data_IF_185820239103
#
_entry.id   IF_185820239103
#
_cell.length_a   1.000
_cell.length_b   1.000
_cell.length_c   1.000
_cell.angle_alpha   90.00
_cell.angle_beta   90.00
_cell.angle_gamma   90.00
#
_symmetry.space_group_name_H-M   'P 1'
#
loop_
_entity.id
_entity.type
_entity.pdbx_description
1 polymer ?
#
# COMPACT_ATOMS: atom_id res chain seq x y z
N UNK A 1 26.43 8.49 17.68
CA UNK A 1 25.74 8.21 18.40
C UNK A 1 23.71 8.26 18.47
N UNK A 2 22.54 7.83 18.87
CA UNK A 2 21.58 7.71 18.97
C UNK A 2 21.04 8.44 20.13
N UNK A 3 20.08 9.59 19.64
CA UNK A 3 19.96 10.64 20.79
C UNK A 3 18.45 9.63 21.81
N UNK A 4 18.64 9.97 23.26
CA UNK A 4 18.00 9.68 23.91
C UNK A 4 17.06 10.71 24.91
N UNK A 5 16.30 10.72 24.44
CA UNK A 5 15.05 11.65 24.49
C UNK A 5 13.86 11.57 25.38
N UNK A 6 13.27 12.25 26.10
CA UNK A 6 11.91 12.35 27.18
C UNK A 6 10.86 12.21 25.82
N UNK A 7 9.41 11.53 26.51
CA UNK A 7 8.50 11.66 25.45
C UNK A 7 7.95 13.21 25.15
N UNK A 8 7.91 13.88 25.57
CA UNK A 8 7.55 15.26 25.07
C UNK A 8 7.90 15.56 24.08
N UNK A 9 9.63 14.92 23.40
CA UNK A 9 10.13 15.21 22.14
C UNK A 9 9.47 14.61 20.94
N UNK A 10 8.45 14.11 20.84
CA UNK A 10 7.74 13.72 20.15
C UNK A 10 6.74 14.35 18.78
N UNK A 11 6.53 15.02 19.04
CA UNK A 11 6.15 16.28 18.11
C UNK A 11 6.72 16.82 17.41
N UNK A 12 8.53 16.97 17.69
CA UNK A 12 9.15 17.35 17.20
C UNK A 12 9.84 16.50 15.96
N UNK A 13 9.68 15.29 16.30
CA UNK A 13 10.07 13.65 15.18
C UNK A 13 8.53 13.93 14.44
N UNK A 14 7.04 14.50 14.43
CA UNK A 14 6.48 14.20 13.57
C UNK A 14 6.57 15.02 12.48
N UNK A 15 6.84 16.39 13.01
CA UNK A 15 6.84 17.73 12.24
C UNK A 15 7.89 17.59 11.09
N UNK A 16 9.02 16.58 11.20
CA UNK A 16 10.24 16.53 9.90
C UNK A 16 9.96 15.92 8.42
N UNK A 17 8.48 15.48 8.52
CA UNK A 17 7.91 14.39 7.74
C UNK A 17 7.30 15.07 6.49
N UNK A 18 7.03 16.28 6.20
CA UNK A 18 5.82 16.52 5.48
C UNK A 18 6.67 17.54 4.58
N UNK A 19 7.97 18.33 4.52
CA UNK A 19 8.41 19.38 3.41
C UNK A 19 8.82 18.75 1.99
N UNK A 20 8.94 17.89 1.53
CA UNK A 20 10.00 17.61 0.70
C UNK A 20 9.04 17.15 -0.98
N UNK A 21 7.46 16.82 -0.29
CA UNK A 21 7.09 16.19 -1.90
C UNK A 21 6.43 17.07 -2.72
N UNK A 22 6.26 18.77 -2.10
CA UNK A 22 5.75 19.48 -3.42
C UNK A 22 6.86 19.45 -4.00
N UNK A 23 8.28 20.25 -3.74
CA UNK A 23 9.52 20.41 -4.21
C UNK A 23 9.34 19.33 -5.91
N UNK A 24 8.96 18.03 -5.12
CA UNK A 24 8.95 16.51 -6.46
C UNK A 24 8.07 17.20 -7.35
N UNK A 25 6.80 17.57 -6.51
CA UNK A 25 5.37 17.35 -7.58
C UNK A 25 6.25 18.41 -9.00
N UNK A 26 6.60 19.39 -9.02
CA UNK A 26 7.29 20.79 -9.36
C UNK A 26 8.15 19.97 -10.96
N UNK A 27 9.17 19.03 -10.56
CA UNK A 27 9.57 18.11 -11.66
C UNK A 27 9.12 17.39 -12.26
N UNK A 28 8.07 16.64 -11.34
CA UNK A 28 7.41 15.27 -11.53
C UNK A 28 6.61 15.95 -12.98
N UNK A 29 5.80 16.83 -12.69
CA UNK A 29 4.79 17.27 -13.48
C UNK A 29 5.19 17.40 -15.42
N UNK A 30 6.16 18.03 -15.59
CA UNK A 30 6.26 17.90 -17.07
C UNK A 30 7.07 16.72 -17.44
N UNK A 31 7.60 15.76 -16.63
CA UNK A 31 7.54 14.71 -16.85
C UNK A 31 6.30 13.34 -17.38
N UNK A 32 5.33 13.51 -16.34
CA UNK A 32 3.77 13.14 -16.49
C UNK A 32 3.42 13.88 -17.89
N UNK A 33 3.28 15.14 -18.56
CA UNK A 33 2.56 15.83 -19.36
C UNK A 33 3.32 15.30 -20.75
N UNK A 34 4.70 15.48 -20.77
CA UNK A 34 5.71 14.68 -22.22
C UNK A 34 5.13 13.42 -22.06
N UNK A 35 4.89 12.30 -21.54
CA UNK A 35 4.34 11.04 -21.53
C UNK A 35 2.64 10.90 -22.15
N UNK A 36 2.03 11.51 -20.91
CA UNK A 36 0.62 11.42 -21.72
C UNK A 36 0.45 12.03 -23.46
N UNK A 37 1.04 13.17 -23.31
CA UNK A 37 1.21 14.02 -25.27
C UNK A 37 2.07 12.82 -25.88
N UNK A 38 3.70 12.62 -25.66
CA UNK A 38 4.29 11.82 -26.74
C UNK A 38 4.24 10.22 -26.49
N UNK A 39 4.01 9.92 -25.46
CA UNK A 39 3.69 8.52 -25.37
C UNK A 39 5.30 8.13 -25.34
N UNK A 40 5.19 6.35 -26.18
CA UNK A 40 6.65 5.83 -26.07
C UNK A 40 8.01 6.64 -26.77
N UNK A 41 7.76 7.57 -27.33
CA UNK A 41 8.78 8.77 -27.64
C UNK A 41 9.51 9.17 -26.50
N UNK A 42 8.37 10.14 -25.08
CA UNK A 42 8.93 11.34 -24.11
C UNK A 42 9.32 9.98 -23.33
N UNK A 43 8.66 8.42 -23.26
CA UNK A 43 8.92 7.34 -22.19
C UNK A 43 10.17 6.96 -22.40
N UNK A 44 10.82 6.37 -24.10
CA UNK A 44 12.02 5.84 -24.42
C UNK A 44 13.04 6.94 -23.90
N UNK A 45 12.85 8.47 -23.78
CA UNK A 45 13.66 9.24 -23.78
C UNK A 45 14.02 9.35 -22.53
N UNK A 46 13.36 9.48 -21.32
CA UNK A 46 13.18 8.80 -19.84
C UNK A 46 14.03 8.05 -20.16
N UNK A 47 13.82 7.15 -20.18
CA UNK A 47 14.47 5.52 -20.12
C UNK A 47 15.53 5.76 -20.62
N UNK A 48 15.78 6.38 -21.47
CA UNK A 48 17.65 6.47 -21.72
C UNK A 48 18.63 7.32 -20.61
N UNK A 49 17.80 8.30 -20.44
CA UNK A 49 18.39 9.46 -19.49
C UNK A 49 18.37 8.75 -18.01
N UNK A 50 17.49 8.23 -17.34
CA UNK A 50 17.28 8.02 -15.78
C UNK A 50 17.91 6.52 -15.83
N UNK A 51 16.95 5.47 -16.56
CA UNK A 51 17.24 4.19 -16.74
C UNK A 51 18.34 3.10 -17.11
N UNK A 52 19.03 3.81 -17.76
CA UNK A 52 20.56 3.24 -18.55
C UNK A 52 19.70 2.38 -19.73
N UNK A 53 18.41 2.94 -20.54
CA UNK A 53 17.80 2.09 -21.28
C UNK A 53 18.55 1.75 -22.36
N UNK A 54 19.30 0.89 -22.94
CA UNK A 54 20.29 1.02 -24.34
C UNK A 54 19.47 0.52 -25.52
N UNK A 55 18.27 -0.10 -25.17
CA UNK A 55 17.22 -0.38 -26.05
C UNK A 55 16.10 0.10 -26.88
N UNK A 56 15.55 -0.34 -28.22
CA UNK A 56 14.66 0.58 -28.34
C UNK A 56 12.99 0.22 -28.10
N UNK A 57 13.05 -0.38 -27.02
CA UNK A 57 11.87 -0.37 -26.38
C UNK A 57 12.18 -0.66 -24.96
N UNK A 58 11.08 -0.35 -24.10
CA UNK A 58 11.15 -0.65 -22.38
C UNK A 58 10.89 -1.86 -22.12
N UNK A 59 10.24 -2.74 -23.42
CA UNK A 59 9.83 -4.16 -23.13
C UNK A 59 10.84 -5.07 -22.57
N UNK A 60 11.17 -6.01 -21.93
CA UNK A 60 12.11 -6.71 -21.36
C UNK A 60 11.78 -7.85 -21.95
N UNK A 61 12.64 -8.63 -23.23
CA UNK A 61 12.07 -9.79 -23.40
C UNK A 61 11.77 -11.36 -23.24
N UNK A 62 11.04 -11.97 -23.29
CA UNK A 62 10.84 -13.07 -22.58
C UNK A 62 11.90 -14.17 -22.39
N UNK A 63 13.02 -13.96 -23.39
CA UNK A 63 14.63 -14.59 -23.19
C UNK A 63 15.37 -14.13 -22.41
N UNK A 64 14.83 -12.75 -21.80
CA UNK A 64 15.76 -12.10 -21.18
C UNK A 64 15.52 -12.48 -18.94
N UNK A 65 13.65 -12.90 -19.27
CA UNK A 65 13.25 -13.51 -17.91
C UNK A 65 13.82 -15.04 -18.08
N UNK A 66 14.27 -15.61 -18.72
CA UNK A 66 13.87 -16.75 -18.93
C UNK A 66 15.90 -16.75 -18.77
N UNK A 67 16.91 -16.37 -19.46
CA UNK A 67 18.29 -16.60 -18.73
C UNK A 67 18.31 -15.68 -17.53
N UNK A 68 17.82 -14.92 -17.15
CA UNK A 68 17.91 -14.30 -15.62
C UNK A 68 17.52 -15.59 -14.35
N UNK A 69 16.02 -15.95 -14.85
CA UNK A 69 16.26 -17.46 -14.31
C UNK A 69 16.76 -18.73 -14.48
N UNK A 70 17.60 -18.53 -15.51
CA UNK A 70 18.11 -19.55 -15.56
C UNK A 70 19.70 -19.39 -14.41
N UNK A 71 19.86 -18.31 -14.24
CA UNK A 71 21.44 -17.75 -13.98
C UNK A 71 21.00 -17.75 -12.10
N UNK A 72 20.10 -18.18 -11.50
CA UNK A 72 19.63 -17.81 -10.18
C UNK A 72 20.23 -19.01 -9.68
N UNK A 73 21.00 -19.00 -8.36
CA UNK A 73 21.44 -19.78 -7.43
C UNK A 73 20.24 -20.95 -7.00
N UNK A 74 19.99 -22.28 -6.32
CA UNK A 74 19.00 -22.83 -5.58
C UNK A 74 18.80 -22.48 -4.56
N UNK A 75 19.86 -22.07 -3.66
CA UNK A 75 19.24 -21.51 -2.77
C UNK A 75 18.74 -20.22 -2.76
N UNK A 76 18.62 -19.36 -3.81
CA UNK A 76 18.18 -18.07 -4.25
C UNK A 76 16.49 -18.30 -4.32
N UNK A 77 16.52 -19.20 -5.50
CA UNK A 77 15.41 -20.03 -6.05
C UNK A 77 14.50 -20.55 -4.34
N UNK A 78 14.83 -21.17 -3.77
CA UNK A 78 14.47 -22.25 -2.26
C UNK A 78 14.24 -21.18 -1.86
N UNK A 79 14.39 -20.30 -1.22
CA UNK A 79 14.72 -18.91 -0.67
C UNK A 79 13.06 -18.37 -1.41
N UNK A 80 12.74 -17.88 -2.58
CA UNK A 80 11.96 -17.38 -3.28
C UNK A 80 10.66 -17.73 -3.12
N UNK A 81 10.82 -19.35 -3.20
CA UNK A 81 9.71 -20.26 -3.04
C UNK A 81 8.87 -20.32 -1.35
N UNK A 82 10.10 -20.55 -0.89
CA UNK A 82 10.20 -20.46 0.71
C UNK A 82 9.01 -19.01 0.77
N UNK A 83 9.23 -18.15 1.07
CA UNK A 83 8.57 -16.64 0.70
C UNK A 83 7.54 -16.81 -0.10
N UNK A 84 7.57 -16.84 -1.04
CA UNK A 84 6.40 -16.73 -1.98
C UNK A 84 4.84 -17.68 -1.23
N UNK A 85 5.40 -18.84 -0.63
CA UNK A 85 4.63 -19.61 -0.38
C UNK A 85 3.50 -18.96 1.05
N UNK A 86 4.70 -18.13 1.71
CA UNK A 86 3.73 -17.92 3.04
C UNK A 86 3.32 -16.20 2.78
N UNK A 87 3.29 -15.66 1.64
CA UNK A 87 2.61 -14.55 1.23
C UNK A 87 1.13 -15.28 0.32
N UNK A 88 1.34 -16.12 -0.35
CA UNK A 88 0.15 -16.56 -0.94
C UNK A 88 -0.77 -17.08 0.06
N UNK A 89 -0.33 -17.64 1.26
CA UNK A 89 -1.22 -17.98 2.35
C UNK A 89 -1.84 -17.14 2.72
N UNK A 90 -1.11 -16.04 3.01
CA UNK A 90 -1.23 -14.98 4.16
C UNK A 90 -2.26 -13.92 3.54
N UNK A 91 -2.07 -13.98 1.67
CA UNK A 91 -2.79 -13.19 0.99
C UNK A 91 -4.51 -13.76 0.61
N UNK A 92 -4.22 -15.52 0.44
CA UNK A 92 -5.85 -15.50 0.79
C UNK A 92 -6.65 -15.88 1.29
N UNK A 93 -5.96 -15.50 2.92
CA UNK A 93 -6.36 -15.03 4.21
C UNK A 93 -7.44 -13.73 4.04
N UNK A 94 -7.21 -12.64 3.05
CA UNK A 94 -7.46 -11.61 3.27
C UNK A 94 -8.38 -11.65 2.01
N UNK A 95 -8.68 -12.44 1.17
CA UNK A 95 -9.61 -12.43 -0.16
C UNK A 95 -11.08 -12.43 0.33
N UNK A 96 -11.66 -11.02 0.54
CA UNK A 96 -13.29 -10.89 0.85
C UNK A 96 -14.40 -11.88 0.54
N UNK A 97 -15.11 -12.45 1.28
CA UNK A 97 -15.88 -13.88 0.69
C UNK A 97 -17.44 -12.96 -0.59
N UNK A 98 -17.71 -13.99 -1.28
CA UNK A 98 -18.89 -13.53 -2.01
C UNK A 98 -20.52 -13.95 -0.91
N UNK A 99 -21.13 -12.67 -1.07
CA UNK A 99 -22.29 -13.66 -0.09
C UNK A 99 -23.64 -12.76 -1.08
N UNK A 100 -24.69 -13.63 -0.77
CA UNK A 100 -26.13 -13.21 -1.12
C UNK A 100 -26.94 -14.39 0.07
N UNK A 101 -27.29 -12.78 0.80
CA UNK A 101 -28.36 -13.72 2.34
C UNK A 101 -29.81 -13.06 2.29
N UNK A 102 -30.93 -13.60 2.39
CA UNK A 102 -32.23 -13.74 2.35
C UNK A 102 -31.93 -12.26 4.22
N UNK A 103 -32.08 -11.21 4.04
CA UNK A 103 -32.27 -10.27 5.35
C UNK A 103 -33.55 -10.21 5.92
N UNK A 104 -34.26 -10.38 4.81
CA UNK A 104 -36.33 -10.14 4.62
C UNK A 104 -36.89 -10.79 4.71
N UNK A 105 -38.59 -11.43 4.47
CA UNK A 105 -38.94 -12.46 3.36
C UNK A 105 -38.41 -11.53 1.95
N UNK A 106 -38.31 -12.25 0.89
CA UNK A 106 -37.97 -11.85 -0.36
C UNK A 106 -37.03 -10.42 -0.71
N UNK A 107 -36.25 -9.81 0.25
CA UNK A 107 -34.92 -8.81 0.22
C UNK A 107 -33.92 -10.02 0.24
N UNK A 108 -33.21 -10.24 -0.73
CA UNK A 108 -31.49 -10.52 -0.58
C UNK A 108 -30.30 -9.55 -0.79
N UNK A 109 -29.84 -9.25 0.07
CA UNK A 109 -28.40 -8.15 -0.08
C UNK A 109 -27.14 -9.27 -0.03
N UNK A 110 -26.31 -9.02 -0.52
CA UNK A 110 -25.03 -9.48 -0.77
C UNK A 110 -23.90 -8.63 -1.82
N UNK A 111 -22.86 -10.01 -1.66
CA UNK A 111 -21.64 -8.83 -2.69
C UNK A 111 -20.99 -9.81 -3.33
N UNK A 112 -20.49 -9.65 -4.58
CA UNK A 112 -19.54 -10.18 -5.75
C UNK A 112 -18.51 -9.51 -5.54
N UNK A 113 -16.70 -10.08 -6.09
CA UNK A 113 -15.78 -9.87 -5.32
C UNK A 113 -15.10 -10.18 -6.86
N UNK A 114 -14.78 -9.05 -7.82
CA UNK A 114 -13.87 -9.62 -9.46
C UNK A 114 -12.59 -8.49 -8.97
N UNK A 115 -11.78 -9.32 -9.58
CA UNK A 115 -10.79 -8.67 -9.90
C UNK A 115 -10.35 -7.75 -10.93
N UNK A 116 -9.44 -6.48 -10.54
CA UNK A 116 -8.92 -5.46 -11.46
C UNK A 116 -8.56 -6.50 -12.55
N UNK A 117 -8.68 -5.74 -13.76
CA UNK A 117 -8.36 -6.11 -15.46
C UNK A 117 -6.93 -5.91 -15.80
N UNK A 118 -6.38 -4.77 -15.04
CA UNK A 118 -4.84 -4.61 -15.59
C UNK A 118 -3.94 -3.93 -13.82
N UNK A 119 -3.15 -4.29 -13.41
CA UNK A 119 -2.36 -3.86 -12.62
C UNK A 119 -0.95 -4.12 -12.62
N UNK A 120 0.05 -2.80 -12.22
CA UNK A 120 1.57 -2.05 -12.48
C UNK A 120 1.75 -2.28 -11.14
N UNK A 121 2.84 -3.41 -11.25
CA UNK A 121 3.71 -3.24 -9.64
C UNK A 121 4.86 -2.78 -10.47
N UNK A 122 5.57 -1.65 -9.55
CA UNK A 122 6.67 -0.56 -9.45
C UNK A 122 7.80 -1.24 -8.47
N UNK A 123 8.68 -1.82 -9.12
CA UNK A 123 9.80 -2.49 -8.35
C UNK A 123 10.96 -1.16 -8.87
N UNK A 124 11.16 -0.34 -7.46
CA UNK A 124 12.37 0.24 -7.16
C UNK A 124 13.88 -0.28 -7.46
N UNK A 125 14.54 0.35 -8.18
CA UNK A 125 16.34 -0.05 -8.02
C UNK A 125 17.04 0.77 -7.82
N UNK A 126 16.87 1.37 -6.41
CA UNK A 126 17.62 2.17 -6.40
C UNK A 126 19.11 1.62 -5.31
N UNK A 127 19.57 1.84 -4.18
CA UNK A 127 20.89 0.84 -3.69
C UNK A 127 20.61 -0.03 -3.88
N UNK A 128 19.63 -0.95 -3.82
CA UNK A 128 19.43 -2.69 -3.94
C UNK A 128 18.39 -2.94 -4.93
N UNK A 129 19.00 -4.23 -5.22
CA UNK A 129 17.52 -5.17 -6.20
C UNK A 129 16.73 -5.33 -5.04
N UNK A 130 15.48 -5.10 -5.37
CA UNK A 130 14.18 -5.65 -4.41
C UNK A 130 13.55 -6.61 -5.36
N UNK A 131 13.94 -8.14 -5.17
CA UNK A 131 12.81 -9.11 -5.22
C UNK A 131 11.48 -9.40 -4.56
N UNK A 132 11.98 -8.98 -3.03
CA UNK A 132 10.70 -9.08 -2.07
C UNK A 132 9.62 -8.28 -2.52
N UNK A 133 10.00 -6.86 -2.82
CA UNK A 133 8.43 -6.35 -3.49
C UNK A 133 8.26 -7.00 -4.57
N UNK A 134 8.56 -7.27 -5.48
CA UNK A 134 8.34 -7.83 -6.67
C UNK A 134 7.18 -8.97 -6.21
N UNK A 135 7.70 -9.54 -5.20
CA UNK A 135 6.64 -10.37 -4.72
C UNK A 135 5.47 -9.86 -3.92
N UNK A 136 6.01 -9.13 -3.18
CA UNK A 136 4.43 -8.52 -2.07
C UNK A 136 3.82 -7.69 -2.65
N UNK A 137 4.08 -7.23 -3.84
CA UNK A 137 3.14 -6.78 -5.14
C UNK A 137 2.28 -7.64 -6.20
N UNK A 138 3.47 -8.65 -6.89
CA UNK A 138 2.79 -9.49 -7.71
C UNK A 138 2.03 -10.56 -6.76
N UNK A 139 2.35 -11.10 -5.53
CA UNK A 139 1.16 -12.53 -5.88
C UNK A 139 0.32 -11.93 -4.97
N UNK A 140 -0.35 -11.06 -4.20
CA UNK A 140 -1.65 -10.82 -3.73
C UNK A 140 -2.21 -10.75 -5.00
N UNK A 141 -1.83 -9.87 -6.04
CA UNK A 141 -2.35 -9.76 -7.53
C UNK A 141 -2.71 -11.01 -8.36
N UNK A 142 -1.98 -12.09 -8.10
CA UNK A 142 -2.24 -13.14 -8.56
C UNK A 142 -3.27 -13.70 -7.69
N UNK A 143 -3.47 -13.71 -6.65
CA UNK A 143 -4.38 -14.40 -5.31
C UNK A 143 -5.65 -13.65 -5.57
N UNK A 144 -6.05 -12.48 -6.14
CA UNK A 144 -7.33 -12.03 -6.53
C UNK A 144 -7.49 -12.09 -7.64
N UNK A 145 -7.02 -12.60 -8.87
CA UNK A 145 -7.34 -13.24 -10.34
C UNK A 145 -6.89 -12.22 -10.78
N UNK A 146 -6.28 -11.36 -11.14
CA UNK A 146 -6.17 -10.13 -12.27
C UNK A 146 -5.43 -10.77 -13.06
N UNK A 147 -5.98 -10.92 -14.26
CA UNK A 147 -5.52 -11.48 -15.73
C UNK A 147 -4.30 -10.47 -16.28
N UNK A 148 -3.76 -9.42 -16.01
CA UNK A 148 -2.78 -8.38 -16.69
C UNK A 148 -1.98 -8.03 -15.61
N UNK A 149 -0.72 -8.53 -15.33
CA UNK A 149 -0.11 -8.16 -14.27
C UNK A 149 1.35 -7.62 -14.88
N UNK A 150 1.91 -6.43 -14.63
CA UNK A 150 2.89 -5.35 -15.24
C UNK A 150 3.78 -5.43 -14.15
N UNK A 151 5.00 -5.30 -14.62
CA UNK A 151 6.47 -5.06 -13.69
C UNK A 151 6.93 -3.78 -14.68
N UNK A 152 7.00 -3.12 -13.81
CA UNK A 152 8.34 -1.93 -14.01
C UNK A 152 9.30 -2.12 -12.88
N UNK A 153 10.68 -2.11 -13.70
CA UNK A 153 11.78 -2.04 -13.06
C UNK A 153 13.42 -0.95 -13.45
N UNK A 154 13.70 0.19 -13.11
CA UNK A 154 14.41 0.90 -13.78
C UNK A 154 15.97 0.23 -14.41
N UNK A 155 16.21 -1.39 -14.20
CA UNK A 155 17.13 -1.42 -13.75
C UNK A 155 17.05 -3.29 -14.29
N UNK A 156 17.67 -3.94 -15.17
CA UNK A 156 17.79 -5.23 -15.54
C UNK A 156 18.54 -6.75 -14.36
N UNK A 157 17.70 -5.57 -13.13
CA UNK A 157 18.69 -6.78 -12.37
C UNK A 157 18.44 -9.02 -12.18
N UNK A 158 19.57 -9.41 -12.58
CA UNK A 158 19.03 -10.97 -12.80
C UNK A 158 18.11 -11.33 -11.67
N UNK A 159 18.01 -10.95 -10.69
CA UNK A 159 17.48 -11.63 -9.18
C UNK A 159 16.12 -11.19 -8.80
N UNK A 160 15.67 -9.93 -9.55
CA UNK A 160 14.22 -9.37 -10.13
C UNK A 160 13.90 -9.86 -11.58
N UNK A 161 14.64 -10.08 -12.38
CA UNK A 161 13.95 -10.50 -13.54
C UNK A 161 13.85 -12.04 -13.57
N UNK A 162 14.42 -12.98 -12.90
CA UNK A 162 14.75 -14.21 -12.42
C UNK A 162 13.44 -14.47 -11.70
N UNK A 163 13.05 -13.94 -10.50
CA UNK A 163 12.11 -13.93 -9.62
C UNK A 163 10.64 -13.25 -10.47
N UNK A 164 10.90 -12.70 -11.24
CA UNK A 164 9.56 -12.19 -12.17
C UNK A 164 9.19 -13.52 -12.95
N UNK A 165 10.37 -14.13 -13.49
CA UNK A 165 9.86 -15.24 -14.39
C UNK A 165 9.71 -16.74 -13.36
N UNK A 166 9.43 -16.76 -12.22
CA UNK A 166 9.54 -17.63 -11.61
C UNK A 166 8.37 -17.44 -10.83
N UNK A 167 7.53 -16.62 -10.88
CA UNK A 167 6.04 -16.17 -10.61
C UNK A 167 5.11 -16.20 -11.59
N UNK A 168 5.56 -16.54 -12.93
CA UNK A 168 4.77 -16.66 -14.19
C UNK A 168 4.57 -14.89 -14.69
N UNK A 169 5.43 -14.09 -14.29
CA UNK A 169 5.11 -12.79 -14.58
C UNK A 169 6.11 -12.34 -16.10
N UNK A 170 5.09 -12.40 -17.12
CA UNK A 170 5.61 -11.96 -18.91
C UNK A 170 6.10 -10.55 -19.19
N UNK A 171 5.02 -9.61 -18.29
CA UNK A 171 5.32 -8.38 -18.81
C UNK A 171 6.04 -7.45 -17.98
N UNK A 172 7.29 -7.43 -18.29
CA UNK A 172 8.74 -6.89 -17.44
C UNK A 172 8.84 -5.69 -18.49
N UNK A 173 9.04 -4.47 -17.47
CA UNK A 173 9.36 -2.86 -18.38
C UNK A 173 10.81 -2.03 -17.72
N UNK A 174 11.87 -2.25 -18.66
CA UNK A 174 12.39 -1.13 -17.98
C UNK A 174 12.79 -0.15 -18.16
N UNK A 175 11.77 0.53 -16.90
CA UNK A 175 11.65 2.19 -16.59
C UNK A 175 11.49 2.22 -15.02
N UNK A 176 11.70 3.69 -14.93
CA UNK A 176 11.14 3.39 -13.87
C UNK A 176 10.92 5.21 -13.47
N UNK A 177 11.07 5.87 -12.32
CA UNK A 177 10.98 7.33 -11.94
C UNK A 177 9.26 7.51 -12.20
N UNK A 178 9.27 8.99 -12.54
CA UNK A 178 7.50 9.56 -13.07
C UNK A 178 7.43 8.79 -13.97
N UNK A 179 7.97 8.94 -15.42
CA UNK A 179 7.68 8.61 -16.35
C UNK A 179 7.55 6.93 -16.63
N UNK A 180 7.57 5.98 -15.90
CA UNK A 180 6.93 4.59 -15.87
C UNK A 180 5.47 4.87 -14.80
N UNK A 181 5.04 5.57 -14.05
CA UNK A 181 4.08 5.59 -13.72
C UNK A 181 3.17 6.69 -14.24
N UNK A 182 3.61 7.70 -15.18
CA UNK A 182 2.96 8.18 -16.16
C UNK A 182 2.29 6.93 -17.10
N UNK A 183 3.71 6.32 -17.93
CA UNK A 183 3.51 5.43 -18.81
C UNK A 183 2.34 3.99 -18.53
N UNK A 184 1.83 3.70 -17.14
CA UNK A 184 0.97 2.97 -16.88
C UNK A 184 -0.47 3.53 -16.67
N UNK A 185 -0.21 4.90 -16.07
CA UNK A 185 -1.24 5.57 -15.95
C UNK A 185 -2.46 5.85 -17.28
N UNK A 186 -1.50 6.54 -18.06
CA UNK A 186 -2.16 6.91 -19.21
C UNK A 186 -2.04 5.45 -20.53
N UNK A 187 -1.30 5.00 -20.12
CA UNK A 187 -0.93 3.66 -21.63
C UNK A 187 -0.28 4.66 -22.70
N UNK A 188 0.68 3.49 -23.21
CA UNK A 188 1.24 4.50 -24.59
C UNK A 188 0.94 3.20 -25.71
N UNK A 189 1.60 3.16 -26.72
CA UNK A 189 1.55 1.77 -27.43
C UNK A 189 2.57 0.62 -27.12
N UNK A 190 3.17 0.61 -26.47
CA UNK A 190 4.20 -0.24 -25.45
C UNK A 190 4.33 -0.94 -24.30
N UNK A 191 3.42 0.13 -23.30
CA UNK A 191 2.93 -0.12 -21.74
C UNK A 191 1.53 -0.01 -22.06
N UNK A 192 0.39 -1.48 -21.58
CA UNK A 192 -1.15 -1.15 -21.07
C UNK A 192 -0.76 -0.47 -20.40
N UNK A 193 -2.64 0.87 -20.28
CA UNK A 193 -2.70 1.18 -19.21
C UNK A 193 -3.39 0.33 -18.08
N UNK A 194 -2.97 0.85 -16.91
CA UNK A 194 -3.13 0.06 -15.53
C UNK A 194 -4.44 1.12 -15.28
N UNK A 195 -5.21 -0.38 -14.14
CA UNK A 195 -6.45 0.09 -13.04
C UNK A 195 -5.82 0.43 -12.09
N UNK A 196 -4.54 0.13 -11.46
CA UNK A 196 -4.15 0.24 -10.62
C UNK A 196 -2.36 0.06 -10.51
N UNK A 197 -1.70 1.36 -10.01
CA UNK A 197 0.15 0.85 -10.10
C UNK A 197 -0.11 0.80 -8.18
N UNK A 198 0.68 -0.07 -8.42
CA UNK A 198 1.10 -0.12 -6.38
C UNK A 198 3.00 -0.73 -6.42
N UNK A 199 3.37 -0.67 -5.31
CA UNK A 199 4.55 -0.81 -4.92
C UNK A 199 5.28 0.84 -4.42
N UNK A 200 6.43 0.28 -3.76
CA UNK A 200 7.05 1.88 -3.20
C UNK A 200 7.87 2.45 -4.40
N UNK A 201 8.27 3.64 -4.32
CA UNK A 201 9.08 4.62 -4.73
C UNK A 201 9.99 5.46 -3.78
N UNK A 202 10.68 6.29 -4.98
CA UNK A 202 11.61 7.49 -4.58
C UNK A 202 10.32 8.73 -4.20
N UNK A 203 10.96 9.76 -3.63
CA UNK A 203 9.89 10.80 -3.59
C UNK A 203 9.39 11.32 -5.02
N UNK A 204 10.08 11.69 -5.97
CA UNK A 204 9.37 11.52 -7.38
C UNK A 204 8.13 10.62 -7.95
N UNK A 205 8.71 9.34 -7.16
CA UNK A 205 7.49 8.25 -7.59
C UNK A 205 6.24 8.66 -6.68
N UNK A 206 6.30 8.52 -5.92
CA UNK A 206 5.24 9.29 -4.87
C UNK A 206 4.58 10.46 -5.17
N UNK A 207 5.20 11.79 -5.64
CA UNK A 207 4.76 12.44 -6.49
C UNK A 207 4.15 12.24 -7.72
N UNK A 208 4.11 11.42 -8.32
CA UNK A 208 3.77 10.66 -9.47
C UNK A 208 2.90 10.32 -9.25
N UNK A 209 2.59 9.28 -8.58
CA UNK A 209 1.25 8.34 -7.85
C UNK A 209 0.25 9.31 -7.40
N UNK A 210 0.75 10.63 -6.37
CA UNK A 210 -0.35 11.44 -6.18
C UNK A 210 -1.12 12.60 -6.76
N UNK A 211 -0.22 13.07 -8.40
CA UNK A 211 -0.19 13.92 -8.86
C UNK A 211 -1.97 12.77 -10.13
N UNK A 212 -1.58 11.68 -10.22
CA UNK A 212 -2.28 11.04 -11.08
C UNK A 212 -3.49 10.09 -10.30
N UNK A 213 -3.79 10.16 -9.03
CA UNK A 213 -4.43 9.74 -8.17
C UNK A 213 -5.68 10.36 -8.27
N UNK A 214 -6.41 9.32 -9.07
CA UNK A 214 -7.84 9.49 -9.51
C UNK A 214 -8.22 9.45 -11.26
N UNK A 215 -7.14 9.93 -11.99
CA UNK A 215 -7.03 9.20 -13.35
C UNK A 215 -6.47 7.57 -13.36
N UNK A 216 -5.47 7.01 -12.55
CA UNK A 216 -5.56 5.39 -12.39
C UNK A 216 -5.42 5.67 -10.30
N UNK A 217 -5.98 3.74 -10.15
CA UNK A 217 -5.82 3.65 -8.84
C UNK A 217 -4.17 3.90 -8.64
N UNK A 218 -4.13 4.06 -6.98
CA UNK A 218 -2.81 4.01 -6.46
C UNK A 218 -2.93 3.20 -5.14
N UNK A 219 -2.04 2.71 -4.71
CA UNK A 219 -2.05 2.00 -3.36
C UNK A 219 -2.04 3.30 -2.53
N UNK A 220 -1.31 3.94 -2.03
CA UNK A 220 -0.65 4.89 -1.20
C UNK A 220 0.55 6.08 -1.41
N UNK A 221 0.69 6.85 -0.89
CA UNK A 221 1.71 7.72 -1.27
C UNK A 221 3.02 7.37 -0.29
N UNK A 222 3.60 6.98 -0.42
CA UNK A 222 4.99 6.46 0.70
C UNK A 222 5.69 7.64 0.96
N UNK A 223 6.12 7.98 2.01
CA UNK A 223 7.49 8.27 2.53
C UNK A 223 8.31 7.29 2.81
N UNK A 224 9.82 8.03 3.91
CA UNK A 224 10.66 6.95 4.03
C UNK A 224 10.06 6.02 5.21
N UNK A 225 11.09 4.91 4.93
CA UNK A 225 10.22 3.85 5.90
C UNK A 225 10.63 3.75 7.30
N UNK A 226 9.77 3.32 7.94
CA UNK A 226 10.05 3.75 9.56
C UNK A 226 9.63 2.69 10.62
N UNK A 227 10.75 2.13 11.55
CA UNK A 227 9.71 1.42 12.92
C UNK A 227 9.51 2.08 13.91
N UNK A 228 8.95 1.75 14.52
CA UNK A 228 8.81 2.34 16.12
C UNK A 228 8.22 0.90 17.27
N UNK A 229 9.24 0.71 17.64
CA UNK A 229 9.31 -0.62 19.00
C UNK A 229 8.93 -0.29 20.03
N UNK A 230 8.53 -0.76 20.96
CA UNK A 230 7.75 -0.73 22.46
C UNK A 230 8.50 -1.71 22.83
N UNK A 231 9.28 -1.69 24.22
CA UNK A 231 10.14 -2.34 25.21
C UNK A 231 10.10 -1.90 26.32
N UNK A 232 10.18 -2.33 27.42
CA UNK A 232 10.58 -2.25 28.82
C UNK A 232 11.51 -3.25 29.21
N UNK A 233 12.01 -4.23 29.08
CA UNK A 233 13.19 -5.05 29.61
C UNK A 233 13.48 -5.93 28.09
N UNK A 234 13.30 -6.11 26.67
CA UNK A 234 13.80 -6.32 25.91
C UNK A 234 15.43 -6.66 25.69
N UNK A 235 15.88 -7.67 24.80
CA UNK A 235 17.19 -8.10 24.90
C UNK A 235 18.19 -6.38 23.86
N UNK A 236 18.87 -5.88 24.55
CA UNK A 236 19.03 -4.78 23.78
C UNK A 236 20.10 -4.82 22.47
N UNK A 237 20.75 -6.08 22.45
CA UNK A 237 21.03 -6.73 21.28
C UNK A 237 19.92 -7.06 19.84
N UNK A 238 19.14 -7.08 20.41
CA UNK A 238 17.73 -7.53 19.44
C UNK A 238 17.51 -6.53 18.68
N UNK A 239 17.16 -5.22 19.94
CA UNK A 239 16.18 -4.03 19.92
C UNK A 239 17.19 -3.13 18.57
N UNK A 240 18.78 -3.54 18.90
CA UNK A 240 19.61 -2.33 18.60
C UNK A 240 20.01 -3.19 17.00
N UNK A 241 19.83 -4.06 16.91
CA UNK A 241 20.02 -5.35 15.53
C UNK A 241 18.68 -4.73 14.77
N UNK A 242 17.07 -4.28 15.08
CA UNK A 242 16.03 -4.41 14.51
C UNK A 242 15.83 -2.92 14.25
N UNK A 243 16.23 -1.84 14.95
CA UNK A 243 16.80 -0.36 15.16
C UNK A 243 17.70 -0.04 13.75
N UNK A 244 18.81 -0.91 13.30
CA UNK A 244 20.02 -1.03 12.61
C UNK A 244 19.07 -1.63 10.97
N UNK A 245 18.59 -2.55 10.76
CA UNK A 245 17.73 -3.26 10.12
C UNK A 245 16.62 -1.77 9.16
N UNK A 246 16.15 -1.39 9.99
CA UNK A 246 15.50 -0.11 9.52
C UNK A 246 16.19 0.73 8.82
N UNK A 247 17.25 1.68 9.64
CA UNK A 247 18.23 2.51 9.16
C UNK A 247 19.40 2.21 8.00
N UNK A 248 19.25 0.84 7.90
CA UNK A 248 20.06 0.92 6.56
C UNK A 248 19.30 1.03 5.12
N UNK A 249 17.98 0.93 5.33
CA UNK A 249 17.30 1.22 3.92
C UNK A 249 17.50 2.84 3.41
N UNK A 250 17.71 3.69 4.18
CA UNK A 250 17.87 4.96 3.20
C UNK A 250 18.67 6.08 4.81
N UNK A 251 18.57 6.59 4.17
CA UNK A 251 19.65 8.41 4.87
C UNK A 251 18.19 8.99 5.73
N UNK A 252 17.09 8.65 4.70
CA UNK A 252 15.81 9.35 5.58
C UNK A 252 14.87 8.25 6.49
N UNK A 253 15.43 7.02 6.85
CA UNK A 253 14.27 6.15 7.20
C UNK A 253 14.35 6.71 8.84
N UNK A 254 13.74 6.45 9.77
CA UNK A 254 13.70 6.56 11.17
C UNK A 254 13.35 5.23 12.21
N UNK A 255 14.05 4.99 13.17
CA UNK A 255 13.97 4.09 14.08
C UNK A 255 13.46 4.64 15.08
N UNK A 256 12.72 4.26 16.14
CA UNK A 256 12.08 4.91 17.24
C UNK A 256 11.90 3.72 18.21
N UNK A 257 12.60 3.75 19.53
CA UNK A 257 12.61 3.07 20.46
C UNK A 257 11.69 3.57 21.29
N UNK A 258 10.51 3.28 22.27
CA UNK A 258 10.06 3.70 23.24
C UNK A 258 10.03 2.83 24.86
N UNK A 259 10.83 3.42 25.48
CA UNK A 259 10.82 2.49 26.53
C UNK A 259 11.04 3.05 27.79
N UNK A 260 10.34 2.69 29.27
CA UNK A 260 10.58 2.88 30.65
C UNK A 260 11.74 2.94 31.14
N UNK A 261 12.76 2.54 30.66
CA UNK A 261 14.21 2.03 31.09
C UNK A 261 14.88 2.16 30.62
N UNK A 262 15.58 3.29 31.85
CA UNK A 262 16.85 4.22 31.11
C UNK A 262 18.08 3.34 30.99
N UNK A 263 18.54 2.00 31.36
CA UNK A 263 18.91 0.99 31.95
C UNK A 263 19.36 0.25 30.35
N UNK A 264 17.84 0.29 29.68
CA UNK A 264 18.13 -0.13 28.64
C UNK A 264 18.05 0.37 27.19
N UNK A 265 17.64 1.67 27.46
CA UNK A 265 18.04 3.10 26.72
C UNK A 265 19.40 3.13 26.45
N UNK A 266 20.12 3.41 27.52
CA UNK A 266 21.49 3.12 26.91
C UNK A 266 22.49 1.94 26.48
N UNK A 267 21.58 0.95 26.88
CA UNK A 267 22.45 -0.40 26.32
C UNK A 267 22.23 -0.34 25.43
N UNK A 268 21.21 -0.50 24.80
CA UNK A 268 20.72 0.02 23.30
C UNK A 268 21.70 1.10 22.26
N UNK A 269 21.66 1.95 22.81
CA UNK A 269 22.41 3.32 22.33
C UNK A 269 23.94 2.47 21.76
N UNK A 270 24.49 1.89 22.93
CA UNK A 270 25.90 1.11 23.29
C UNK A 270 25.78 0.40 21.74
N UNK A 271 25.09 -0.79 22.12
CA UNK A 271 24.87 -2.25 20.79
C UNK A 271 24.67 -1.13 19.63
N UNK A 272 24.04 -0.40 19.61
CA UNK A 272 23.98 0.18 18.00
C UNK A 272 25.51 0.77 17.53
N UNK A 273 25.92 1.61 18.81
CA UNK A 273 27.53 2.03 17.47
C UNK A 273 28.07 0.62 17.73
N UNK A 274 28.41 -0.35 18.36
CA UNK A 274 28.62 -1.79 18.62
C UNK A 274 28.70 -2.58 17.45
N UNK A 275 27.27 -2.61 16.54
CA UNK A 275 26.99 -3.33 15.63
C UNK A 275 26.88 -2.60 14.50
N UNK A 276 27.42 -1.01 14.18
CA UNK A 276 27.91 0.02 13.23
C UNK A 276 29.50 -0.28 12.76
N UNK A 277 29.92 -1.13 13.73
CA UNK A 277 31.31 -1.26 13.35
C UNK A 277 31.82 -2.40 11.91
N UNK A 278 31.05 -3.68 12.13
CA UNK A 278 31.10 -4.65 11.23
C UNK A 278 29.81 -4.10 10.05
N UNK A 279 29.52 -3.73 9.88
CA UNK A 279 27.74 -3.51 9.19
C UNK A 279 28.61 -2.89 7.47
N UNK A 280 27.95 -3.35 6.47
CA UNK A 280 28.58 -2.74 5.47
C UNK A 280 27.80 -1.69 5.07
N UNK A 281 26.90 -1.18 5.06
CA UNK A 281 25.82 -0.45 5.30
C UNK A 281 25.93 0.51 6.27
N UNK A 282 26.68 0.37 7.13
CA UNK A 282 26.81 1.50 8.10
C UNK A 282 27.09 3.63 7.50
N UNK A 283 27.36 3.34 6.67
CA UNK A 283 27.53 5.00 5.82
C UNK A 283 25.65 5.53 6.07
N UNK A 284 24.97 4.73 5.89
CA UNK A 284 23.41 5.10 5.71
C UNK A 284 22.71 4.73 6.66
N UNK A 285 23.01 3.89 7.26
CA UNK A 285 22.56 3.08 8.61
C UNK A 285 22.59 4.50 10.29
N UNK A 286 23.92 4.98 9.83
CA UNK A 286 24.54 6.14 10.96
C UNK A 286 23.82 7.02 10.73
N UNK A 287 24.02 7.80 9.20
CA UNK A 287 22.70 8.70 8.69
C UNK A 287 21.33 8.70 9.51
N UNK A 288 20.65 8.17 9.31
CA UNK A 288 19.27 7.63 9.42
C UNK A 288 19.01 7.81 11.24
N UNK A 289 20.10 7.09 11.79
CA UNK A 289 20.29 7.02 13.62
C UNK A 289 20.52 8.57 14.13
N UNK A 290 21.38 9.14 13.38
CA UNK A 290 21.67 10.65 14.02
C UNK A 290 20.52 11.50 13.74
N UNK A 291 20.22 11.09 12.48
CA UNK A 291 19.17 12.46 12.11
C UNK A 291 17.65 11.82 12.32
N UNK A 292 17.18 11.07 12.22
CA UNK A 292 15.85 10.89 11.95
C UNK A 292 15.66 9.83 13.05
N UNK A 293 16.32 9.35 13.89
CA UNK A 293 16.01 7.97 14.90
C UNK A 293 16.59 8.71 16.12
N UNK A 294 15.68 7.73 17.42
CA UNK A 294 15.82 8.00 18.62
C UNK A 294 15.80 7.28 19.89
N UNK A 295 15.95 6.91 20.93
CA UNK A 295 15.34 6.53 21.53
C UNK A 295 14.43 7.24 23.04
N UNK A 296 13.31 6.90 23.47
CA UNK A 296 12.18 7.97 23.93
C UNK A 296 12.08 7.71 25.32
N UNK A 297 12.29 8.04 26.47
CA UNK A 297 12.13 7.57 27.74
C UNK A 297 10.32 8.11 27.96
N UNK A 298 9.39 6.96 28.29
CA UNK A 298 8.18 7.17 28.92
C UNK A 298 7.81 6.63 30.23
N UNK A 299 6.44 6.96 30.53
CA UNK A 299 6.39 6.74 31.80
C UNK A 299 5.89 5.67 32.05
N UNK A 300 5.04 4.73 31.17
CA UNK A 300 4.67 3.33 31.08
C UNK A 300 4.56 2.60 29.79
N UNK A 301 4.20 1.60 29.57
CA UNK A 301 3.77 0.94 28.25
C UNK A 301 2.54 1.60 27.75
N UNK A 302 1.27 1.92 28.40
CA UNK A 302 0.36 2.72 27.88
C UNK A 302 0.67 3.71 27.06
N UNK A 303 1.27 4.67 28.15
CA UNK A 303 2.15 6.15 27.05
C UNK A 303 2.15 5.85 26.03
N UNK A 304 3.46 4.31 26.12
CA UNK A 304 4.09 4.29 24.63
C UNK A 304 3.43 3.49 23.37
N UNK A 305 2.11 2.99 23.86
CA UNK A 305 1.17 2.63 23.04
C UNK A 305 0.12 4.49 22.53
N UNK A 306 0.23 5.05 23.44
CA UNK A 306 -0.65 6.05 23.42
C UNK A 306 0.08 6.88 21.82
N UNK A 307 1.64 7.18 22.55
CA UNK A 307 2.18 7.86 21.71
C UNK A 307 2.57 7.15 19.90
N UNK A 308 2.24 5.99 19.98
CA UNK A 308 2.66 4.80 18.87
C UNK A 308 1.18 5.38 17.88
N UNK A 309 0.24 5.47 18.42
CA UNK A 309 -0.75 5.87 17.93
C UNK A 309 -1.23 7.14 17.26
N UNK A 310 -0.36 7.73 18.44
CA UNK A 310 0.05 9.47 17.68
C UNK A 310 0.81 9.24 16.58
N UNK A 311 1.88 8.52 16.55
CA UNK A 311 2.79 8.55 15.44
C UNK A 311 2.22 7.77 13.99
N UNK A 312 1.70 6.90 14.41
CA UNK A 312 1.20 6.01 13.53
C UNK A 312 2.51 5.03 12.24
N UNK A 313 3.00 4.51 12.84
CA UNK A 313 3.96 3.41 12.31
C UNK A 313 3.85 3.08 11.32
N UNK A 314 5.31 2.62 10.17
CA UNK A 314 4.95 1.89 9.30
C UNK A 314 5.25 0.40 9.89
N UNK A 315 6.58 0.53 10.74
CA UNK A 315 6.06 -1.08 11.41
C UNK A 315 6.14 -0.69 12.76
N UNK A 316 5.33 -1.07 13.45
CA UNK A 316 5.18 -1.54 15.01
C UNK A 316 5.64 -2.95 15.75
N UNK A 317 6.80 -3.20 16.68
CA UNK A 317 6.97 -3.97 17.44
C UNK A 317 6.78 -3.76 18.74
N UNK A 318 5.89 -4.64 19.65
CA UNK A 318 5.28 -4.94 20.44
C UNK A 318 5.72 -5.88 21.67
N UNK A 319 6.40 -6.07 22.64
CA UNK A 319 6.86 -6.52 23.73
C UNK A 319 5.92 -8.12 23.49
N UNK A 320 4.38 -8.02 23.70
CA UNK A 320 3.51 -9.00 23.66
C UNK A 320 2.09 -8.18 23.15
N UNK A 321 1.05 -9.46 23.16
CA UNK A 321 0.26 -9.21 22.78
C UNK A 321 -1.38 -8.56 23.77
N UNK A 322 -0.94 -8.38 24.38
CA UNK A 322 -1.70 -7.83 25.76
C UNK A 322 -1.66 -6.21 25.36
N UNK A 323 -0.82 -5.56 24.70
CA UNK A 323 -0.56 -4.67 24.36
C UNK A 323 -1.53 -3.94 22.88
N UNK A 324 -2.04 -5.53 22.11
CA UNK A 324 -2.27 -5.51 20.55
C UNK A 324 -4.01 -4.94 20.33
N UNK A 325 -4.53 -4.94 21.98
CA UNK A 325 -5.86 -4.33 21.82
C UNK A 325 -5.59 -2.89 21.32
N UNK A 326 -5.04 -2.09 22.08
CA UNK A 326 -4.74 -0.94 22.54
C UNK A 326 -4.09 -0.50 20.85
N UNK A 327 -3.99 -1.02 20.55
CA UNK A 327 -3.21 -0.50 19.00
C UNK A 327 -4.16 -0.50 17.74
N UNK A 328 -3.89 1.09 17.30
CA UNK A 328 -5.33 1.72 16.93
C UNK A 328 -4.37 1.76 15.22
N UNK A 329 -3.56 2.24 15.06
CA UNK A 329 -2.55 2.80 13.74
C UNK A 329 -1.63 1.80 13.56
N UNK A 330 -1.23 1.25 13.11
CA UNK A 330 0.32 0.74 12.37
C UNK A 330 0.14 0.03 10.93
N UNK A 331 0.99 0.37 10.07
CA UNK A 331 1.12 -0.71 8.77
C UNK A 331 0.89 -2.29 8.96
N UNK A 332 1.90 -2.60 9.90
CA UNK A 332 2.26 -4.09 10.30
C UNK A 332 2.11 -4.02 11.86
N UNK A 333 2.47 -4.73 12.30
CA UNK A 333 2.32 -5.45 14.32
C UNK A 333 3.50 -6.42 14.24
N UNK A 334 4.27 -6.33 14.98
CA UNK A 334 5.64 -7.73 14.89
C UNK A 334 5.32 -7.85 16.87
N UNK A 335 5.13 -8.90 16.87
CA UNK A 335 4.36 -9.19 18.69
C UNK A 335 5.75 -10.32 19.19
N UNK A 336 6.21 -9.84 20.24
CA UNK A 336 7.52 -10.57 21.03
C UNK A 336 8.88 -10.70 19.89
N UNK A 337 9.58 -11.05 20.76
CA UNK A 337 11.14 -10.95 20.84
C UNK A 337 11.58 -11.87 19.44
N UNK A 338 10.80 -12.76 18.78
CA UNK A 338 11.75 -12.99 17.46
C UNK A 338 10.84 -12.60 16.00
N UNK A 339 9.36 -12.30 16.33
CA UNK A 339 8.88 -11.47 15.39
C UNK A 339 9.99 -10.26 14.62
N UNK A 340 10.95 -10.04 14.16
CA UNK A 340 11.67 -9.39 13.60
C UNK A 340 10.94 -8.95 12.33
N UNK A 341 11.18 -6.86 12.26
CA UNK A 341 10.67 -6.22 11.39
C UNK A 341 11.19 -7.36 9.34
N UNK A 342 12.87 -8.01 9.83
CA UNK A 342 12.94 -8.33 8.33
C UNK A 342 12.57 -9.47 8.14
N UNK A 343 11.74 -10.19 9.56
CA UNK A 343 11.03 -11.92 8.88
C UNK A 343 9.88 -11.24 8.02
N UNK A 344 8.91 -9.99 8.45
CA UNK A 344 8.04 -9.74 7.70
C UNK A 344 8.48 -9.23 6.21
N UNK A 345 9.75 -8.64 6.39
CA UNK A 345 10.33 -7.86 5.20
C UNK A 345 10.37 -8.52 3.89
N UNK A 346 10.77 -10.16 4.24
CA UNK A 346 11.12 -11.19 3.13
C UNK A 346 10.46 -12.64 3.12
N UNK A 347 9.84 -13.19 4.45
CA UNK A 347 9.48 -14.28 3.98
C UNK A 347 8.36 -14.98 5.12
N UNK A 348 7.71 -14.16 6.16
CA UNK A 348 6.69 -14.33 7.03
C UNK A 348 5.36 -14.70 6.76
N UNK A 349 5.01 -13.61 5.45
CA UNK A 349 3.57 -13.54 4.27
C UNK A 349 3.35 -12.31 4.69
N UNK A 350 2.98 -11.55 5.47
CA UNK A 350 2.70 -10.27 5.77
C UNK A 350 3.22 -9.15 4.79
N UNK A 351 2.19 -8.31 4.25
CA UNK A 351 2.92 -7.86 3.05
C UNK A 351 4.11 -6.08 3.51
N UNK A 352 5.02 -6.18 3.07
CA UNK A 352 5.94 -5.23 3.31
C UNK A 352 5.71 -4.07 2.73
N UNK A 353 4.83 -3.65 1.74
CA UNK A 353 4.49 -2.25 1.18
C UNK A 353 3.65 -2.01 2.03
N UNK A 354 4.26 -0.87 2.65
CA UNK A 354 3.05 -0.70 4.00
C UNK A 354 2.85 1.49 3.70
N UNK A 355 2.12 1.56 4.65
CA UNK A 355 1.85 3.14 4.66
C UNK A 355 2.41 3.70 5.73
N UNK A 356 3.92 4.57 4.99
CA UNK A 356 4.78 5.50 6.08
C UNK A 356 3.96 6.89 6.63
N UNK A 357 4.44 7.23 7.09
CA UNK A 357 4.40 8.65 7.56
C UNK A 357 2.92 9.09 7.74
N UNK A 358 2.39 8.17 9.00
CA UNK A 358 1.37 8.40 9.81
C UNK A 358 0.09 7.83 8.55
N UNK A 359 0.42 7.45 7.47
CA UNK A 359 -0.94 7.11 6.46
C UNK A 359 -1.65 5.83 7.15
N UNK A 360 -0.85 4.86 8.09
CA UNK A 360 -1.17 3.60 8.69
C UNK A 360 -2.31 4.44 9.67
N UNK A 361 -2.75 5.51 9.78
CA UNK A 361 -4.52 6.00 10.34
C UNK A 361 -5.57 5.89 9.40
N UNK A 362 -5.40 5.32 8.24
CA UNK A 362 -6.16 5.67 6.84
C UNK A 362 -6.53 3.80 6.37
N UNK A 363 -5.32 3.29 6.65
CA UNK A 363 -5.22 1.70 6.14
C UNK A 363 -4.06 0.79 6.71
N UNK A 364 -4.06 -0.18 6.70
CA UNK A 364 -2.59 -1.11 6.56
C UNK A 364 -1.85 -0.91 5.40
N UNK A 365 -1.26 -2.45 5.15
CA UNK A 365 -0.68 -2.57 4.17
C UNK A 365 -1.48 -2.73 2.95
N UNK A 366 -0.68 -3.02 1.61
CA UNK A 366 -0.95 -3.57 0.55
C UNK A 366 -1.24 -4.80 0.79
N UNK A 367 -3.01 -4.68 0.28
CA UNK A 367 -3.48 -6.67 0.54
C UNK A 367 -4.28 -6.94 -0.95
N UNK A 368 -4.63 -7.94 -0.77
CA UNK A 368 -5.53 -8.72 -1.94
C UNK A 368 -6.95 -7.89 -2.08
N UNK A 369 -7.33 -7.16 -1.19
CA UNK A 369 -8.56 -5.77 -1.51
C UNK A 369 -8.50 -4.99 -2.50
N UNK A 370 -6.89 -4.32 -2.18
CA UNK A 370 -6.34 -3.48 -3.20
C UNK A 370 -6.62 -3.72 -4.94
N UNK A 371 -6.50 -5.18 -5.12
CA UNK A 371 -6.62 -6.05 -6.45
C UNK A 371 -8.02 -6.50 -6.94
N UNK A 372 -9.12 -6.22 -6.31
CA UNK A 372 -10.57 -6.42 -6.06
C UNK A 372 -11.83 -4.95 -6.46
N UNK A 373 -12.39 -5.33 -6.79
CA UNK A 373 -13.63 -4.56 -6.42
C UNK A 373 -15.04 -5.27 -6.02
N UNK A 374 -15.62 -5.08 -4.46
CA UNK A 374 -16.61 -5.76 -4.27
C UNK A 374 -17.71 -4.70 -4.51
N UNK A 375 -18.54 -5.73 -5.59
CA UNK A 375 -19.77 -5.00 -5.91
C UNK A 375 -21.07 -5.67 -4.64
N UNK A 376 -21.47 -4.57 -4.70
CA UNK A 376 -22.92 -4.66 -4.13
C UNK A 376 -24.24 -5.48 -4.76
N UNK A 377 -24.97 -6.43 -4.46
CA UNK A 377 -25.72 -7.17 -4.81
C UNK A 377 -27.17 -6.80 -4.40
N UNK A 378 -28.22 -6.60 -4.55
CA UNK A 378 -29.53 -6.93 -4.20
C UNK A 378 -30.51 -7.44 -5.20
N UNK A 379 -31.31 -8.12 -4.72
CA UNK A 379 -32.58 -8.69 -5.37
C UNK A 379 -33.84 -8.93 -3.87
N UNK A 380 -34.82 -8.59 -4.50
CA UNK A 380 -35.98 -8.20 -4.53
C UNK A 380 -37.44 -9.10 -4.94
N UNK A 381 -37.65 -9.25 -4.28
CA UNK A 381 -38.80 -9.92 -4.70
C UNK A 381 -40.34 -9.05 -4.70
N UNK A 382 -41.54 -9.05 -5.26
CA UNK A 382 -42.28 -7.90 -5.71
C UNK A 382 -43.01 -7.74 -4.17
N UNK A 383 -43.40 -8.59 -3.38
CA UNK A 383 -43.79 -8.40 -2.28
C UNK A 383 -42.70 -7.53 -1.26
N UNK A 384 -41.48 -7.82 -1.35
CA UNK A 384 -40.67 -7.11 -0.14
C UNK A 384 -40.10 -5.67 -1.23
N UNK A 385 -40.72 -5.04 -2.16
CA UNK A 385 -40.91 -4.02 -2.64
C UNK A 385 -41.88 -3.40 -2.19
N UNK A 386 -43.22 -4.30 -2.29
CA UNK A 386 -44.42 -3.33 -2.07
C UNK A 386 -44.43 -3.01 -0.37
N UNK A 387 -43.46 -3.70 0.27
CA UNK A 387 -43.20 -3.36 1.93
C UNK A 387 -42.37 -2.37 2.16
N UNK A 388 -41.76 -2.22 1.50
CA UNK A 388 -40.46 -0.96 1.25
C UNK A 388 -40.53 0.37 0.68
N UNK A 389 -41.72 0.12 -0.18
CA UNK A 389 -42.50 1.32 -1.23
C UNK A 389 -42.61 2.39 -0.47
N UNK A 390 -43.73 2.73 0.48
CA UNK A 390 -43.85 3.59 1.41
C UNK A 390 -42.77 4.77 1.81
N UNK A 391 -41.67 3.81 2.30
CA UNK A 391 -40.60 4.32 2.77
C UNK A 391 -39.72 4.92 1.16
N UNK A 392 -40.11 3.99 0.47
CA UNK A 392 -38.56 4.67 -1.07
C UNK A 392 -39.59 6.20 -1.45
N UNK A 393 -40.90 5.65 -1.63
CA UNK A 393 -41.77 6.74 -2.43
C UNK A 393 -41.87 8.25 -1.23
N UNK A 394 -41.55 8.23 -0.35
CA UNK A 394 -41.59 9.15 0.97
C UNK A 394 -40.58 10.19 0.99
N UNK A 395 -39.01 9.08 0.79
CA UNK A 395 -37.42 9.03 1.15
C UNK A 395 -37.60 10.51 -0.25
N UNK A 396 -38.13 9.71 -1.10
CA UNK A 396 -38.00 10.14 -3.10
C UNK A 396 -38.37 11.44 -3.39
N UNK A 397 -39.87 11.60 -2.92
CA UNK A 397 -40.52 12.94 -2.82
C UNK A 397 -39.92 13.96 -1.76
N UNK A 398 -39.51 13.77 -0.46
CA UNK A 398 -39.19 14.81 0.15
C UNK A 398 -37.31 15.09 -0.16
N UNK A 399 -36.53 14.61 -1.20
CA UNK A 399 -35.96 15.13 -1.74
C UNK A 399 -36.44 15.50 -3.26
N UNK A 400 -37.39 15.30 -3.73
CA UNK A 400 -38.18 16.39 -5.11
C UNK A 400 -37.49 15.35 -6.30
N UNK A 401 -37.78 14.00 -5.97
CA UNK A 401 -36.70 12.96 -6.97
C UNK A 401 -38.47 12.26 -7.50
N UNK A 402 -39.34 13.01 -8.02
CA UNK A 402 -40.79 11.84 -8.28
C UNK A 402 -40.68 10.78 -9.26
N UNK A 403 -39.46 10.95 -10.53
CA UNK A 403 -39.19 9.70 -11.37
C UNK A 403 -38.55 8.94 -9.69
N UNK A 404 -37.70 8.64 -9.08
CA UNK A 404 -37.76 7.50 -8.56
C UNK A 404 -39.23 6.67 -7.72
N UNK A 405 -39.87 7.57 -7.22
CA UNK A 405 -41.30 7.42 -6.54
C UNK A 405 -41.88 6.51 -7.63
N UNK A 406 -42.06 6.81 -8.50
CA UNK A 406 -42.63 6.22 -9.89
C UNK A 406 -42.42 4.91 -9.67
N UNK A 407 -40.94 4.60 -9.93
CA UNK A 407 -40.40 3.66 -10.96
C UNK A 407 -40.62 2.58 -9.69
N UNK A 408 -40.78 2.81 -8.03
CA UNK A 408 -41.89 2.01 -7.51
C UNK A 408 -42.92 1.94 -7.32
N UNK A 409 -43.75 2.83 -7.69
CA UNK A 409 -44.98 2.59 -7.63
C UNK A 409 -45.50 1.72 -9.10
N UNK A 410 -45.21 1.69 -10.32
CA UNK A 410 -45.51 1.24 -11.32
C UNK A 410 -45.22 -0.20 -10.99
N UNK A 411 -44.62 -0.39 -9.92
CA UNK A 411 -43.76 -2.67 -10.13
C UNK A 411 -44.48 -2.69 -9.12
N UNK A 412 -45.02 -2.06 -8.10
CA UNK A 412 -46.10 -2.00 -7.18
C UNK A 412 -47.17 -2.38 -7.03
N UNK A 413 -47.97 -1.27 -8.43
CA UNK A 413 -49.27 -1.39 -9.04
C UNK A 413 -49.96 -0.08 -8.11
N UNK A 414 -49.54 1.27 -7.33
CA UNK A 414 -49.67 2.01 -6.69
C UNK A 414 -50.16 3.04 -7.94
N UNK A 415 -50.06 2.99 -9.11
CA UNK A 415 -50.61 4.02 -10.14
C UNK A 415 -52.06 4.04 -10.53
N UNK A 416 -52.70 2.99 -9.80
CA UNK A 416 -53.99 2.27 -9.99
C UNK A 416 -55.11 3.14 -8.59
N UNK A 417 -55.10 4.56 -8.81
CA UNK A 417 -56.44 5.29 -8.27
C UNK A 417 -55.99 6.46 -7.66
N UNK A 418 -54.88 7.35 -8.31
CA UNK A 418 -54.95 8.65 -8.53
C UNK A 418 -55.94 9.51 -9.04
N UNK A 419 -56.77 10.06 -8.85
CA UNK A 419 -57.97 10.66 -9.87
C UNK A 419 -56.88 12.10 -9.40
N UNK A 420 -56.82 12.51 -10.56
CA UNK A 420 -56.46 14.15 -10.67
C UNK A 420 -57.48 14.92 -10.00
N UNK A 421 -56.45 15.77 -9.35
CA UNK A 421 -57.25 16.70 -8.42
C UNK A 421 -58.04 17.56 -9.38
N UNK A 422 -59.53 17.27 -9.32
CA UNK A 422 -60.67 18.21 -10.03
C UNK A 422 -59.63 19.81 -9.90
N UNK A 423 -59.54 20.32 -11.33
CA UNK A 423 -59.13 22.14 -11.22
C UNK A 423 -60.25 22.36 -10.46
N UNK A 424 -60.17 23.52 -9.51
CA UNK A 424 -60.59 24.57 -8.63
C UNK A 424 -61.33 25.56 -9.93
N UNK A 425 -62.51 25.46 -9.92
CA UNK A 425 -63.34 26.76 -10.89
C UNK A 425 -62.76 27.85 -10.57
N UNK A 426 -62.13 28.39 -11.31
CA UNK A 426 -61.73 29.85 -11.20
C UNK A 426 -63.42 30.87 -11.40
N UNK A 427 -63.56 31.33 -9.88
CA UNK A 427 -64.58 32.19 -9.70
C UNK A 427 -64.14 33.49 -10.43
N UNK A 428 -64.73 33.52 -12.16
CA UNK A 428 -65.51 34.85 -12.35
C UNK A 428 -66.88 34.88 -12.32
N UNK A 429 -67.17 35.99 -11.56
CA UNK A 429 -68.30 36.71 -11.32
C UNK A 429 -68.24 37.83 -9.78
#
# INVERSE_FOLDING_TARGET
MIRILPSTAMPRLLARRTARLAEAEGVVRPILEAVRVHGDRALLEYARQFDALDRKTVAVPAADLQRACAGLSTEFRDAVETAAANIRAFARMQVPVETLREVSPGLQLGQVVRPLDTVAAYIPAGRYPLPSTLMMTVIPAQVAGVPNICVACPRRVPEVLGTARLLGVERVFQMGGAQAIAAFAYGTRTVPRADRIVGPGSIYVAAAKKLLAGDVGIDFVAGPTEILIISADGNPRHLAADMLAQAEHDVDAAAILLTTSKRLANAVAQQIERQLVDLPTAAVARKAIQRNSAIMLVRSLEEAVELSNRFAPEHLSIPDDRLLARVQHAGSVFIGPFSTEAAGDYASGPNHVLPTSGVARLRGGLSVGDYLKVISVQRLSREALATLAPAITTLARAEGLEAHARSVEVRTGGLRGRRRPRACPTADG
#
